data_IF_832091655496
#
_entry.id   IF_832091655496
#
_cell.length_a   1.000
_cell.length_b   1.000
_cell.length_c   1.000
_cell.angle_alpha   90.00
_cell.angle_beta   90.00
_cell.angle_gamma   90.00
#
_symmetry.space_group_name_H-M   'P 1'
#
loop_
_entity.id
_entity.type
_entity.pdbx_description
1 polymer ?
#
# COMPACT_ATOMS: atom_id res chain seq x y z
N UNK A 1 10.36 -16.70 3.39
CA UNK A 1 11.15 -15.81 3.90
C UNK A 1 11.56 -15.20 4.51
N UNK A 2 13.21 -15.63 4.96
CA UNK A 2 13.86 -14.08 5.51
C UNK A 2 15.13 -13.99 4.73
N UNK A 3 15.05 -12.89 4.02
CA UNK A 3 16.46 -12.22 3.48
C UNK A 3 17.20 -10.80 3.81
N UNK A 4 18.15 -11.18 4.18
CA UNK A 4 19.08 -10.51 4.68
C UNK A 4 19.72 -9.70 3.04
N UNK A 5 19.54 -8.60 3.48
CA UNK A 5 19.60 -8.10 2.04
C UNK A 5 19.87 -6.36 2.14
N UNK A 6 20.35 -6.11 1.20
CA UNK A 6 20.26 -4.42 1.22
C UNK A 6 19.99 -3.70 0.02
N UNK A 7 18.93 -3.47 -0.31
CA UNK A 7 18.22 -2.95 -1.50
C UNK A 7 17.42 -1.66 -1.49
N UNK A 8 18.18 -0.53 -2.45
CA UNK A 8 17.95 0.88 -2.40
C UNK A 8 16.42 0.48 -3.13
N UNK A 9 15.01 0.84 -2.74
CA UNK A 9 13.95 1.06 -3.59
C UNK A 9 14.26 2.31 -4.50
N UNK A 10 13.85 2.20 -5.72
CA UNK A 10 13.77 2.97 -6.59
C UNK A 10 12.70 3.09 -7.47
N UNK A 11 12.45 4.13 -8.17
CA UNK A 11 11.22 4.27 -9.35
C UNK A 11 10.82 3.70 -9.86
N UNK A 12 9.18 3.40 -9.77
CA UNK A 12 8.33 2.50 -10.63
C UNK A 12 8.66 1.26 -9.73
N UNK A 13 9.05 0.94 -8.79
CA UNK A 13 9.50 -0.41 -8.23
C UNK A 13 8.49 -0.23 -7.02
N UNK A 14 7.85 -2.07 -7.60
CA UNK A 14 6.79 -2.04 -6.08
C UNK A 14 7.23 -3.64 -5.08
N UNK A 15 7.29 -3.26 -4.07
CA UNK A 15 7.79 -4.58 -3.20
C UNK A 15 7.00 -5.13 -2.63
N UNK A 16 6.38 -6.55 -3.08
CA UNK A 16 5.18 -7.48 -2.68
C UNK A 16 5.66 -8.79 -1.78
N UNK A 17 5.70 -9.25 -0.83
CA UNK A 17 5.63 -10.12 0.57
C UNK A 17 4.55 -11.34 -0.45
N UNK A 18 5.01 -12.37 -0.57
CA UNK A 18 3.69 -13.13 -1.30
C UNK A 18 3.65 -14.09 -0.59
N UNK A 19 3.88 -13.54 1.27
CA UNK A 19 3.10 -14.54 2.38
C UNK A 19 1.34 -14.42 2.55
N UNK A 20 0.88 -15.76 3.11
CA UNK A 20 -0.18 -15.08 3.62
C UNK A 20 -0.31 -14.50 4.92
N UNK A 21 0.38 -13.90 5.33
CA UNK A 21 1.03 -12.46 6.43
C UNK A 21 2.25 -12.21 6.31
N UNK A 22 2.61 -10.72 6.49
CA UNK A 22 3.57 -10.18 6.54
C UNK A 22 4.97 -10.33 7.05
N UNK A 23 4.73 -11.23 7.79
CA UNK A 23 5.82 -12.07 8.65
C UNK A 23 6.34 -13.63 7.90
N UNK A 24 5.58 -14.00 6.95
CA UNK A 24 6.46 -15.20 6.24
C UNK A 24 7.71 -14.59 5.40
N UNK A 25 7.19 -12.97 5.16
CA UNK A 25 8.46 -12.51 4.09
C UNK A 25 9.21 -11.73 4.99
N UNK A 26 10.14 -11.52 5.10
CA UNK A 26 11.15 -10.90 6.35
C UNK A 26 12.16 -10.54 5.63
N UNK A 27 12.48 -8.87 5.61
CA UNK A 27 13.58 -8.33 4.74
C UNK A 27 14.78 -7.80 6.32
N UNK A 28 15.53 -8.78 6.03
CA UNK A 28 16.69 -7.91 7.40
C UNK A 28 18.16 -7.65 7.25
N UNK A 29 19.15 -8.23 7.38
CA UNK A 29 20.31 -7.55 7.36
C UNK A 29 20.60 -6.58 8.01
N UNK A 30 21.88 -5.64 7.60
CA UNK A 30 22.14 -3.77 8.07
C UNK A 30 20.83 -3.14 7.93
N UNK A 31 20.52 -2.82 6.44
CA UNK A 31 19.40 -1.82 6.05
C UNK A 31 18.25 -2.32 5.54
N UNK A 32 18.16 -3.90 5.29
CA UNK A 32 17.08 -4.63 4.24
C UNK A 32 16.53 -3.87 3.04
N UNK A 33 15.46 -3.69 3.06
CA UNK A 33 14.97 -2.68 1.66
C UNK A 33 14.76 -1.37 1.88
N UNK A 34 15.40 -0.09 1.57
CA UNK A 34 14.81 0.81 2.11
C UNK A 34 14.68 2.26 1.12
N UNK A 35 14.55 3.73 1.30
CA UNK A 35 14.64 4.10 0.58
C UNK A 35 15.28 5.78 0.92
N UNK A 36 16.38 6.10 0.42
CA UNK A 36 17.10 7.69 0.91
C UNK A 36 16.44 8.48 0.10
N UNK A 37 17.06 10.17 0.05
CA UNK A 37 16.96 11.48 -0.35
C UNK A 37 17.56 10.36 -1.93
N UNK A 38 17.29 11.12 -2.72
CA UNK A 38 17.58 10.92 -3.89
C UNK A 38 19.03 11.92 -4.80
N UNK A 39 18.68 13.34 -3.96
CA UNK A 39 19.55 14.46 -4.01
C UNK A 39 19.63 14.99 -2.57
N UNK A 40 19.82 14.55 -1.84
CA UNK A 40 19.97 15.47 -0.03
C UNK A 40 21.00 16.05 0.21
N UNK A 41 20.47 16.99 -1.32
CA UNK A 41 22.22 18.33 -1.17
C UNK A 41 20.48 19.33 -1.54
N UNK A 42 19.88 19.07 -2.40
CA UNK A 42 18.92 19.88 -3.18
C UNK A 42 17.43 19.80 -2.51
N UNK A 43 16.89 18.45 -2.69
CA UNK A 43 16.02 18.18 -2.90
C UNK A 43 15.03 17.64 -1.09
N UNK A 44 15.97 16.55 -0.87
CA UNK A 44 15.53 15.81 0.64
C UNK A 44 14.98 14.35 -0.25
N UNK A 45 13.97 14.48 0.38
CA UNK A 45 12.79 13.57 -0.62
C UNK A 45 11.43 13.99 -1.10
N UNK A 46 11.81 15.47 -1.55
CA UNK A 46 10.75 15.43 -2.76
C UNK A 46 10.22 14.99 -3.63
N UNK A 47 11.79 14.19 -4.47
CA UNK A 47 11.97 13.52 -5.70
C UNK A 47 11.60 12.17 -5.43
N UNK A 48 11.63 11.46 -4.36
CA UNK A 48 10.98 10.04 -3.75
C UNK A 48 9.93 9.59 -4.26
N UNK A 49 9.23 9.92 -5.19
CA UNK A 49 7.62 9.28 -5.93
C UNK A 49 7.83 7.71 -6.50
N UNK A 50 6.41 7.61 -6.48
CA UNK A 50 6.24 6.59 -7.58
C UNK A 50 7.21 4.97 -7.06
N UNK A 51 6.67 4.70 -5.91
CA UNK A 51 7.20 3.33 -5.19
C UNK A 51 6.07 2.63 -4.60
N UNK A 52 6.11 1.63 -4.04
CA UNK A 52 5.13 0.77 -3.23
C UNK A 52 6.11 -0.40 -2.24
N UNK A 53 5.74 -0.73 -1.02
CA UNK A 53 5.81 -1.76 -0.32
C UNK A 53 4.34 -2.41 0.44
N UNK A 54 3.89 -3.17 0.37
CA UNK A 54 2.78 -3.92 0.59
C UNK A 54 3.63 -5.50 0.74
N UNK A 55 3.16 -5.68 2.17
CA UNK A 55 2.88 -7.18 2.86
C UNK A 55 4.50 -8.27 3.11
N UNK A 56 4.84 -6.94 4.04
CA UNK A 56 6.18 -7.97 4.37
C UNK A 56 6.78 -7.32 5.77
N UNK A 57 7.48 -8.12 6.53
CA UNK A 57 8.25 -8.05 7.90
C UNK A 57 9.32 -7.25 7.71
N UNK A 58 9.79 -5.83 8.34
CA UNK A 58 11.25 -5.54 8.08
C UNK A 58 11.56 -5.65 9.14
N UNK A 59 13.15 -6.19 9.39
CA UNK A 59 13.37 -6.31 10.55
C UNK A 59 15.43 -5.78 10.70
N UNK A 60 15.76 -5.01 10.09
CA UNK A 60 16.79 -4.54 9.87
C UNK A 60 17.67 -4.00 10.89
N UNK A 61 18.51 -3.88 11.04
CA UNK A 61 18.94 -3.64 12.61
C UNK A 61 19.17 -2.33 13.03
N UNK A 62 19.09 -1.31 11.45
CA UNK A 62 19.03 0.17 11.63
C UNK A 62 17.35 0.62 11.64
N UNK A 63 16.47 -0.22 11.74
CA UNK A 63 15.33 0.30 11.42
C UNK A 63 14.89 0.61 9.83
N UNK A 64 13.57 0.64 9.80
CA UNK A 64 13.17 1.07 8.42
C UNK A 64 12.92 2.13 8.15
N UNK A 65 14.38 2.68 6.78
CA UNK A 65 13.82 3.83 6.46
C UNK A 65 12.86 3.67 5.12
N UNK A 66 12.36 4.69 4.72
CA UNK A 66 11.00 5.03 3.99
C UNK A 66 11.17 6.12 3.32
N UNK A 67 12.37 7.10 2.77
CA UNK A 67 12.39 8.30 3.08
C UNK A 67 11.59 8.98 1.40
N UNK A 68 10.19 9.46 1.42
CA UNK A 68 9.45 8.99 0.26
C UNK A 68 8.93 10.45 0.57
N UNK A 69 8.30 11.26 -0.86
CA UNK A 69 6.89 11.85 -1.35
C UNK A 69 5.78 10.78 -1.40
N UNK A 70 4.87 11.62 -2.28
CA UNK A 70 3.53 11.09 -2.45
C UNK A 70 3.62 9.94 -3.82
N UNK A 71 2.63 9.07 -3.79
CA UNK A 71 2.50 7.86 -4.69
C UNK A 71 3.60 7.40 -4.41
N UNK A 72 3.83 7.03 -2.85
CA UNK A 72 4.74 5.66 -2.09
C UNK A 72 4.00 5.21 -0.91
N UNK A 73 3.25 4.55 -1.35
CA UNK A 73 2.43 4.04 -0.38
C UNK A 73 3.16 2.43 0.26
N UNK A 74 2.41 2.42 1.36
CA UNK A 74 3.27 1.43 2.69
C UNK A 74 1.82 0.92 3.02
N UNK A 75 1.82 -0.63 3.09
CA UNK A 75 0.24 -1.72 3.48
C UNK A 75 1.02 -2.83 3.74
N UNK A 76 0.58 -3.07 5.01
CA UNK A 76 0.49 -4.53 5.50
C UNK A 76 2.10 -4.78 5.92
N UNK A 77 2.56 -3.67 6.19
CA UNK A 77 3.91 -4.01 7.00
C UNK A 77 3.72 -4.22 8.33
N UNK A 78 4.77 -4.71 8.31
CA UNK A 78 5.38 -5.45 9.95
C UNK A 78 6.30 -5.01 10.41
N UNK A 79 7.08 -3.31 10.69
CA UNK A 79 8.38 -2.96 11.19
C UNK A 79 8.26 -3.35 12.38
N UNK A 80 9.80 -4.16 12.86
CA UNK A 80 10.28 -4.87 13.79
C UNK A 80 11.09 -3.71 15.12
N UNK A 81 11.12 -2.33 14.24
CA UNK A 81 11.78 -1.45 14.51
C UNK A 81 11.21 0.06 14.48
N UNK A 82 11.56 1.24 14.55
CA UNK A 82 11.47 2.66 13.99
C UNK A 82 11.02 2.91 12.37
N UNK A 83 9.97 3.24 11.95
CA UNK A 83 9.96 3.52 10.59
C UNK A 83 10.16 5.27 10.44
N UNK A 84 11.27 5.53 10.09
CA UNK A 84 11.55 7.00 9.61
C UNK A 84 11.31 6.91 8.34
N UNK A 85 9.92 8.16 8.10
CA UNK A 85 9.78 8.56 6.86
C UNK A 85 10.27 9.80 5.99
N UNK A 86 11.82 10.12 6.47
CA UNK A 86 12.19 10.77 5.61
C UNK A 86 13.61 10.70 6.04
N UNK A 87 15.35 11.36 5.01
CA UNK A 87 16.39 10.75 5.07
C UNK A 87 16.61 12.19 6.46
N UNK A 88 17.04 11.39 7.51
CA UNK A 88 17.89 12.40 8.47
C UNK A 88 19.05 12.54 8.38
N UNK A 89 19.79 12.05 7.50
CA UNK A 89 20.98 11.80 7.23
C UNK A 89 21.28 13.03 5.69
N UNK A 90 20.45 13.81 5.12
CA UNK A 90 20.01 14.60 4.04
C UNK A 90 19.86 15.91 4.43
N UNK A 91 20.76 16.67 3.75
CA UNK A 91 21.23 18.16 4.34
C UNK A 91 19.85 18.82 4.33
N UNK A 92 19.44 18.31 3.49
CA UNK A 92 18.11 18.93 2.82
C UNK A 92 16.88 18.06 3.21
N UNK A 93 16.14 17.87 4.51
CA UNK A 93 15.31 16.55 5.01
C UNK A 93 13.87 16.66 4.69
N UNK A 94 13.53 17.28 3.61
CA UNK A 94 12.08 17.63 3.28
C UNK A 94 11.39 16.55 2.62
N UNK A 95 10.10 16.16 3.09
CA UNK A 95 9.63 15.17 2.36
C UNK A 95 7.67 15.73 2.57
N UNK A 96 7.18 15.50 1.41
CA UNK A 96 5.81 16.36 1.19
C UNK A 96 4.56 15.14 1.12
N UNK A 97 4.31 14.20 1.49
CA UNK A 97 3.43 13.30 2.37
C UNK A 97 3.17 11.77 1.42
N UNK A 98 2.04 10.68 2.17
CA UNK A 98 2.26 9.66 2.16
C UNK A 98 1.40 9.06 2.78
N UNK A 99 1.26 7.41 2.83
CA UNK A 99 0.33 6.86 3.03
C UNK A 99 0.70 5.64 4.00
N UNK A 100 0.73 5.14 5.16
CA UNK A 100 0.50 3.93 6.28
C UNK A 100 -0.82 3.52 6.18
N UNK A 101 -1.02 1.80 5.63
CA UNK A 101 -2.27 1.39 5.97
C UNK A 101 -2.19 -0.01 6.40
N UNK A 102 -2.90 -0.43 7.65
CA UNK A 102 -3.16 -1.67 7.62
C UNK A 102 -1.66 -2.13 8.32
N UNK A 103 -1.09 -1.73 9.49
CA UNK A 103 0.50 -1.91 9.56
C UNK A 103 0.78 -1.78 10.72
N UNK A 104 2.09 -2.48 11.61
CA UNK A 104 2.33 -2.22 12.83
C UNK A 104 3.70 -1.89 12.62
N UNK A 105 3.95 -1.14 13.54
CA UNK A 105 5.36 -0.50 13.91
C UNK A 105 5.87 -0.25 15.54
N UNK A 106 6.32 -1.60 16.08
CA UNK A 106 6.87 -1.78 17.35
C UNK A 106 7.83 -0.61 17.99
N UNK A 107 8.27 -0.55 16.76
CA UNK A 107 9.88 1.10 17.29
C UNK A 107 8.28 2.31 17.19
N UNK A 108 8.77 3.52 16.87
CA UNK A 108 8.21 4.56 16.57
C UNK A 108 8.12 4.69 15.57
N UNK A 109 7.23 5.31 15.26
CA UNK A 109 7.14 6.19 13.42
C UNK A 109 7.10 7.36 13.65
N UNK A 110 8.54 7.91 12.45
CA UNK A 110 9.22 9.11 12.84
C UNK A 110 8.57 10.17 11.48
N UNK A 111 7.78 10.61 11.73
CA UNK A 111 7.31 11.19 10.28
C UNK A 111 8.29 12.43 9.48
N UNK A 112 9.22 12.54 10.59
CA UNK A 112 10.10 14.02 10.87
C UNK A 112 9.47 14.97 9.83
N UNK A 113 9.80 15.93 8.58
CA UNK A 113 9.42 16.85 7.84
C UNK A 113 8.17 16.43 7.08
N UNK A 114 7.35 15.40 7.29
CA UNK A 114 6.46 14.65 6.05
C UNK A 114 5.49 16.22 6.05
N UNK A 115 4.85 16.68 4.98
CA UNK A 115 4.19 17.71 5.38
C UNK A 115 2.58 17.32 5.54
N UNK A 116 2.31 16.03 4.39
CA UNK A 116 1.03 15.42 4.97
C UNK A 116 1.10 14.47 5.00
N UNK A 117 0.76 13.31 6.16
CA UNK A 117 0.68 11.94 6.22
C UNK A 117 -0.40 11.56 6.74
N UNK A 118 -1.04 10.22 6.28
CA UNK A 118 -2.08 9.42 6.46
C UNK A 118 -2.01 8.15 7.06
N UNK A 119 -2.10 7.81 8.44
CA UNK A 119 -1.80 7.07 9.13
C UNK A 119 -3.46 6.10 9.24
N UNK A 120 -3.69 5.03 8.51
CA UNK A 120 -4.84 4.28 9.11
C UNK A 120 -4.62 2.54 9.46
N UNK A 121 -5.77 2.37 10.51
CA UNK A 121 -5.98 1.09 10.65
C UNK A 121 -3.94 0.71 11.30
N UNK A 122 -2.90 1.68 11.65
CA UNK A 122 -1.63 1.74 12.67
C UNK A 122 -1.57 1.12 13.77
N UNK A 123 -0.94 -0.18 14.10
CA UNK A 123 -1.04 -0.24 15.82
C UNK A 123 0.83 0.72 15.35
N UNK A 124 1.10 1.22 16.72
CA UNK A 124 2.32 1.73 17.19
C UNK A 124 2.54 2.18 18.20
N UNK A 125 3.94 2.06 18.72
CA UNK A 125 4.41 2.61 20.04
C UNK A 125 4.53 3.76 20.13
N UNK A 126 4.75 4.73 19.33
CA UNK A 126 4.90 6.05 19.10
C UNK A 126 4.87 6.99 18.02
N UNK A 127 4.27 8.06 17.86
CA UNK A 127 4.52 8.61 16.22
C UNK A 127 5.22 10.47 16.82
N UNK A 128 5.94 10.63 15.72
CA UNK A 128 6.76 12.05 16.34
C UNK A 128 7.15 12.90 15.07
N UNK A 129 7.00 14.18 14.63
CA UNK A 129 7.40 14.80 14.04
C UNK A 129 6.17 15.10 13.15
N UNK A 130 6.21 15.38 11.60
CA UNK A 130 5.62 16.09 10.82
C UNK A 130 5.54 17.33 10.93
N UNK A 131 5.14 18.15 9.36
CA UNK A 131 5.23 19.35 9.24
C UNK A 131 4.12 20.09 9.45
N UNK A 132 3.18 19.57 8.52
CA UNK A 132 1.97 20.19 8.16
C UNK A 132 0.39 19.73 9.05
N UNK A 133 0.24 18.73 8.50
CA UNK A 133 -1.15 17.98 8.46
C UNK A 133 -0.38 16.15 9.01
N UNK A 134 -1.11 15.43 9.65
CA UNK A 134 -1.48 14.47 10.15
C UNK A 134 -2.28 13.97 10.43
N UNK A 135 -2.94 12.88 9.76
CA UNK A 135 -4.17 11.99 9.98
C UNK A 135 -3.92 10.79 10.68
N UNK A 136 -4.37 10.51 11.90
CA UNK A 136 -4.99 8.74 12.53
C UNK A 136 -6.08 8.79 12.37
N UNK A 137 -6.02 7.38 11.30
CA UNK A 137 -7.75 6.80 11.21
C UNK A 137 -7.59 5.36 11.59
N UNK A 138 -8.61 5.33 13.15
CA UNK A 138 -8.53 3.83 13.31
C UNK A 138 -7.22 3.24 13.99
N UNK A 139 -6.18 4.15 14.17
CA UNK A 139 -4.98 3.46 15.18
C UNK A 139 -4.92 3.35 16.49
N UNK A 140 -4.54 2.59 17.06
CA UNK A 140 -4.01 1.96 18.09
C UNK A 140 -2.43 2.41 18.58
N UNK A 141 -2.44 1.75 20.18
CA UNK A 141 -1.48 2.30 21.27
C UNK A 141 -0.89 3.45 20.91
N UNK A 142 0.37 4.14 21.15
CA UNK A 142 0.45 5.24 21.29
C UNK A 142 0.26 6.58 20.25
N UNK A 143 -1.15 6.63 20.06
CA UNK A 143 -1.26 7.49 18.73
C UNK A 143 -1.31 9.37 19.73
N UNK A 144 -0.64 9.82 18.69
CA UNK A 144 -0.69 11.26 19.12
C UNK A 144 -2.76 11.95 19.41
N UNK A 145 -2.34 12.83 20.36
CA UNK A 145 -3.82 13.63 20.46
C UNK A 145 -3.62 14.60 19.88
N UNK A 146 -4.77 14.89 19.68
CA UNK A 146 -5.03 16.04 18.40
C UNK A 146 -5.19 17.13 18.90
N UNK A 147 -3.95 17.87 17.46
CA UNK A 147 -4.18 19.49 17.74
C UNK A 147 -5.53 19.83 18.34
N UNK A 148 -5.37 21.36 19.20
CA UNK A 148 -6.29 22.38 19.04
C UNK A 148 -6.17 22.79 17.84
N UNK A 149 -7.54 23.64 17.72
CA UNK A 149 -7.61 24.34 16.92
C UNK A 149 -6.63 25.45 16.27
N UNK A 150 -6.02 25.73 14.73
CA UNK A 150 -5.37 26.39 14.50
C UNK A 150 -3.94 26.17 14.79
N UNK A 151 -3.41 25.14 15.59
CA UNK A 151 -1.83 24.55 15.90
C UNK A 151 -1.39 24.30 14.62
N UNK A 152 -0.16 24.04 14.47
CA UNK A 152 0.53 23.39 13.64
C UNK A 152 1.59 22.40 14.57
N UNK A 153 1.90 21.30 14.17
CA UNK A 153 1.68 20.57 12.72
C UNK A 153 0.44 20.40 13.27
N UNK A 154 -0.73 20.03 12.26
CA UNK A 154 -2.10 19.80 12.44
C UNK A 154 -2.35 18.07 12.55
N UNK A 155 -2.96 17.58 14.14
CA UNK A 155 -3.01 16.44 14.39
C UNK A 155 -4.87 16.18 14.48
N UNK A 156 -4.89 15.25 13.39
CA UNK A 156 -6.67 14.81 13.04
C UNK A 156 -6.76 13.38 13.64
N UNK A 157 -7.12 13.00 14.07
CA UNK A 157 -7.63 11.57 14.92
C UNK A 157 -8.94 11.37 14.73
N UNK A 158 -9.17 10.23 14.27
CA UNK A 158 -10.75 9.49 14.19
C UNK A 158 -10.16 8.20 14.32
N UNK A 159 -11.00 7.83 16.00
CA UNK A 159 -10.96 6.69 16.62
C UNK A 159 -11.02 5.33 15.99
N UNK A 160 -11.57 5.59 14.84
CA UNK A 160 -11.97 4.47 14.49
C UNK A 160 -12.54 4.26 12.99
N UNK A 161 -12.05 3.37 12.50
CA UNK A 161 -12.12 3.08 10.56
C UNK A 161 -13.52 2.86 10.60
N UNK A 162 -14.77 3.62 10.13
CA UNK A 162 -16.25 3.04 10.20
C UNK A 162 -16.35 2.17 9.55
N UNK A 163 -15.68 2.31 8.07
CA UNK A 163 -15.42 1.20 6.75
C UNK A 163 -14.24 1.18 6.17
N UNK A 164 -14.00 0.00 6.34
CA UNK A 164 -12.38 -0.91 5.91
C UNK A 164 -13.39 -1.61 4.44
N UNK A 165 -12.53 -1.56 3.19
CA UNK A 165 -12.40 -2.22 2.01
C UNK A 165 -10.69 -2.51 1.90
N UNK A 166 -9.91 -3.33 2.68
CA UNK A 166 -8.45 -3.50 2.14
C UNK A 166 -8.10 -4.02 1.09
N UNK A 167 -7.36 -3.35 0.28
CA UNK A 167 -6.77 -3.98 -0.46
C UNK A 167 -6.68 -5.72 -0.95
N UNK A 168 -6.94 -6.11 -1.50
CA UNK A 168 -6.64 -7.78 -1.89
C UNK A 168 -5.05 -7.87 -2.02
N UNK A 169 -4.75 -9.02 -1.74
CA UNK A 169 -2.96 -8.99 -2.03
C UNK A 169 -2.82 -10.79 -2.55
N UNK A 170 -1.83 -10.68 -3.13
CA UNK A 170 -1.09 -12.22 -4.06
C UNK A 170 -0.45 -12.82 -2.81
N UNK A 171 -0.51 -14.07 -2.64
CA UNK A 171 0.30 -14.86 -1.91
C UNK A 171 0.28 -16.65 -2.87
N UNK A 172 1.00 -16.98 -2.00
CA UNK A 172 1.65 -18.37 -2.24
C UNK A 172 1.09 -19.12 -1.33
N UNK A 173 0.64 -20.33 -1.62
CA UNK A 173 0.04 -21.40 -0.69
C UNK A 173 1.36 -22.07 -0.71
N UNK A 174 1.47 -22.18 0.82
CA UNK A 174 2.52 -23.13 0.87
C UNK A 174 2.69 -24.68 0.95
N UNK A 175 1.35 -25.27 1.25
CA UNK A 175 1.23 -26.37 1.03
C UNK A 175 1.38 -26.76 -0.25
N UNK A 176 0.85 -26.29 -1.69
CA UNK A 176 0.63 -26.56 -3.00
C UNK A 176 1.50 -25.66 -3.54
N UNK A 177 2.44 -24.90 -3.38
CA UNK A 177 3.08 -23.89 -4.12
C UNK A 177 2.29 -23.17 -5.26
N UNK A 178 1.15 -22.97 -5.19
CA UNK A 178 0.46 -22.21 -6.06
C UNK A 178 0.02 -20.72 -5.50
N UNK A 179 -0.15 -20.04 -6.79
CA UNK A 179 -0.66 -18.75 -6.63
C UNK A 179 -2.18 -18.39 -5.99
N UNK A 180 -2.30 -17.56 -5.15
CA UNK A 180 -3.54 -17.33 -5.08
C UNK A 180 -3.70 -15.85 -4.49
N UNK A 181 -5.04 -15.29 -4.64
CA UNK A 181 -5.68 -13.86 -4.25
C UNK A 181 -6.22 -14.23 -2.90
N UNK A 182 -5.93 -13.35 -2.37
CA UNK A 182 -6.58 -12.93 -0.72
C UNK A 182 -7.18 -11.69 -0.70
N UNK A 183 -8.54 -11.88 -0.55
CA UNK A 183 -9.82 -10.69 -0.80
C UNK A 183 -9.99 -9.94 0.69
N UNK A 184 -9.59 -9.06 1.31
CA UNK A 184 -10.12 -8.96 3.13
C UNK A 184 -11.55 -8.52 3.13
N UNK A 185 -12.14 -9.15 4.28
CA UNK A 185 -13.55 -9.22 4.35
C UNK A 185 -13.72 -7.35 3.98
N UNK A 186 -14.93 -6.96 3.72
CA UNK A 186 -15.27 -6.10 4.80
C UNK A 186 -15.29 -5.37 6.15
N UNK A 187 -14.73 -4.71 7.06
CA UNK A 187 -14.82 -4.72 8.38
C UNK A 187 -15.66 -3.72 8.78
N UNK A 188 -15.71 -3.37 9.99
CA UNK A 188 -16.33 -2.30 10.18
C UNK A 188 -16.15 -1.73 11.75
N UNK A 189 -15.93 -0.46 11.91
CA UNK A 189 -15.52 0.15 13.48
C UNK A 189 -14.07 -0.07 13.64
N UNK A 190 -13.52 -0.32 12.96
CA UNK A 190 -11.71 -1.31 13.19
C UNK A 190 -10.69 -0.66 13.74
N UNK A 191 -10.19 -0.92 15.00
CA UNK A 191 -9.19 -0.37 15.47
C UNK A 191 -8.09 -1.39 15.27
N UNK A 192 -6.70 -0.30 14.87
CA UNK A 192 -5.31 -1.07 15.21
C UNK A 192 -5.41 -1.64 13.73
N UNK A 193 -3.82 -2.75 13.33
CA UNK A 193 -4.20 -3.44 12.24
C UNK A 193 -4.86 -4.82 12.38
N UNK A 194 -5.54 -4.95 11.28
CA UNK A 194 -5.94 -6.20 11.30
C UNK A 194 -5.03 -7.44 10.07
N UNK A 195 -4.05 -7.75 10.48
CA UNK A 195 -3.29 -8.23 9.67
C UNK A 195 -3.81 -9.76 9.23
N UNK A 196 -4.07 -10.43 10.08
CA UNK A 196 -4.97 -11.95 10.35
C UNK A 196 -6.48 -11.80 9.89
N UNK A 197 -6.83 -10.75 9.19
CA UNK A 197 -8.25 -10.69 8.71
C UNK A 197 -9.09 -11.81 7.69
N UNK A 198 -10.49 -12.17 8.07
CA UNK A 198 -10.66 -13.26 7.18
C UNK A 198 -10.79 -12.85 6.01
N UNK A 199 -10.31 -13.26 5.46
CA UNK A 199 -10.17 -13.55 3.71
C UNK A 199 -11.02 -14.71 2.81
N UNK A 200 -11.62 -13.80 1.68
CA UNK A 200 -11.92 -14.50 0.27
C UNK A 200 -10.96 -14.86 -0.21
N UNK A 201 -10.54 -16.12 -0.60
CA UNK A 201 -9.30 -17.00 -0.88
C UNK A 201 -9.82 -17.19 -2.20
N UNK A 202 -9.13 -16.49 -3.28
CA UNK A 202 -9.75 -17.34 -5.12
C UNK A 202 -7.78 -17.75 -5.67
N UNK A 203 -8.01 -18.95 -5.74
CA UNK A 203 -7.06 -19.68 -6.57
C UNK A 203 -6.87 -19.19 -7.88
N UNK A 204 -5.99 -18.96 -8.67
CA UNK A 204 -5.24 -18.53 -9.69
C UNK A 204 -5.92 -18.73 -10.99
N UNK A 205 -6.44 -20.30 -10.73
CA UNK A 205 -7.37 -20.72 -11.70
C UNK A 205 -8.75 -20.21 -12.05
N UNK A 206 -8.86 -18.98 -11.23
CA UNK A 206 -10.45 -17.98 -11.06
C UNK A 206 -10.00 -16.53 -11.29
N UNK A 207 -8.74 -16.21 -11.93
CA UNK A 207 -8.12 -15.37 -11.54
C UNK A 207 -7.57 -14.57 -13.08
N UNK A 208 -7.97 -14.12 -14.39
CA UNK A 208 -7.09 -13.70 -15.63
C UNK A 208 -6.31 -12.84 -15.07
N UNK A 209 -5.04 -13.19 -15.18
CA UNK A 209 -4.14 -12.18 -15.23
C UNK A 209 -3.73 -11.21 -16.99
N UNK A 210 -4.36 -10.22 -16.82
CA UNK A 210 -4.19 -9.46 -18.23
C UNK A 210 -2.61 -8.72 -18.37
N UNK A 211 -2.45 -9.12 -19.20
CA UNK A 211 -1.40 -8.50 -20.30
C UNK A 211 -1.40 -7.16 -21.06
N UNK A 212 -0.93 -6.04 -20.72
CA UNK A 212 -1.10 -4.92 -21.54
C UNK A 212 -0.98 -5.45 -23.13
N UNK A 213 -0.16 -5.92 -23.54
CA UNK A 213 0.48 -6.57 -24.79
C UNK A 213 -0.68 -7.37 -25.90
N UNK A 214 -1.40 -7.67 -25.09
CA UNK A 214 -2.17 -9.08 -25.70
C UNK A 214 -3.81 -8.42 -25.38
N UNK A 215 -3.92 -7.70 -23.88
CA UNK A 215 -5.03 -7.74 -23.48
C UNK A 215 -5.93 -6.21 -23.22
N UNK A 216 -7.27 -5.74 -23.97
CA UNK A 216 -7.61 -4.86 -23.68
C UNK A 216 -8.69 -5.31 -22.80
N UNK A 217 -9.17 -3.90 -22.81
CA UNK A 217 -10.88 -4.02 -22.38
C UNK A 217 -12.14 -5.00 -22.85
N UNK A 218 -12.01 -5.40 -23.68
CA UNK A 218 -12.48 -6.40 -24.51
C UNK A 218 -12.77 -7.82 -23.22
N UNK A 219 -11.16 -8.08 -23.85
CA UNK A 219 -10.54 -9.37 -22.80
C UNK A 219 -11.34 -9.30 -21.28
N UNK A 220 -10.89 -7.93 -20.49
CA UNK A 220 -10.78 -7.77 -19.50
C UNK A 220 -12.35 -7.92 -19.06
N UNK A 221 -13.10 -7.64 -20.26
CA UNK A 221 -14.78 -7.68 -19.74
C UNK A 221 -15.23 -8.58 -20.00
N UNK A 222 -14.81 -9.76 -20.86
CA UNK A 222 -15.22 -11.55 -21.08
C UNK A 222 -14.95 -11.75 -20.01
N UNK A 223 -13.44 -11.85 -19.23
CA UNK A 223 -12.90 -12.63 -18.19
C UNK A 223 -14.17 -12.10 -16.67
N UNK A 224 -14.19 -10.91 -16.61
CA UNK A 224 -14.95 -10.56 -15.62
C UNK A 224 -16.44 -10.89 -15.64
N UNK A 225 -17.46 -10.89 -17.48
CA UNK A 225 -18.18 -11.73 -17.25
C UNK A 225 -18.25 -12.93 -17.14
N UNK A 226 -17.51 -13.90 -17.17
CA UNK A 226 -17.63 -15.45 -17.07
C UNK A 226 -17.38 -15.51 -15.59
N UNK A 227 -17.23 -14.95 -14.38
CA UNK A 227 -16.95 -14.75 -12.97
C UNK A 227 -15.56 -14.97 -12.80
N UNK A 228 -14.82 -14.58 -13.34
CA UNK A 228 -13.13 -14.84 -12.74
C UNK A 228 -12.81 -12.74 -12.07
N UNK A 229 -11.93 -13.37 -11.64
CA UNK A 229 -11.46 -11.98 -10.89
C UNK A 229 -10.30 -11.58 -11.32
N UNK A 230 -9.97 -9.97 -11.79
CA UNK A 230 -8.93 -9.62 -12.88
C UNK A 230 -7.49 -9.19 -11.66
N UNK A 231 -6.49 -9.55 -12.47
CA UNK A 231 -5.18 -9.10 -12.08
C UNK A 231 -4.38 -8.30 -13.56
N UNK A 232 -4.19 -7.18 -13.26
CA UNK A 232 -3.42 -6.72 -14.59
C UNK A 232 -1.92 -5.97 -13.70
N UNK A 233 -1.16 -7.30 -14.52
CA UNK A 233 0.34 -7.14 -14.86
C UNK A 233 0.85 -6.10 -14.90
N UNK A 234 2.21 -5.43 -14.48
CA UNK A 234 2.47 -3.96 -14.92
C UNK A 234 2.64 -4.14 -16.32
N UNK A 235 1.94 -2.67 -17.23
CA UNK A 235 1.82 -2.33 -18.17
C UNK A 235 1.19 -1.44 -18.48
N UNK A 236 0.74 -0.97 -19.39
CA UNK A 236 0.48 0.73 -19.77
C UNK A 236 -1.05 -0.28 -21.04
N UNK A 237 -2.06 0.21 -20.31
CA UNK A 237 -3.69 -0.37 -21.03
C UNK A 237 -4.57 0.52 -21.48
N UNK A 238 -3.60 0.50 -22.63
CA UNK A 238 -4.76 1.24 -23.47
C UNK A 238 -6.24 0.95 -24.13
N UNK A 239 -7.10 1.66 -23.14
CA UNK A 239 -8.63 1.28 -23.28
C UNK A 239 -9.47 2.03 -24.43
N UNK A 240 -9.82 1.07 -25.70
CA UNK A 240 -10.81 1.17 -26.20
C UNK A 240 -12.60 1.34 -25.98
N UNK A 241 -12.90 0.91 -24.53
CA UNK A 241 -14.36 1.18 -23.80
C UNK A 241 -13.92 0.64 -22.31
N UNK A 242 -14.57 0.93 -21.97
CA UNK A 242 -14.99 1.17 -19.94
C UNK A 242 -14.59 -0.60 -19.88
N UNK A 243 -13.89 -0.76 -18.61
CA UNK A 243 -13.93 -2.02 -17.97
C UNK A 243 -15.08 -1.84 -17.02
N UNK A 244 -16.05 -2.68 -17.17
CA UNK A 244 -17.18 -2.92 -16.75
C UNK A 244 -17.63 -3.94 -15.45
N UNK A 245 -17.47 -3.47 -13.73
CA UNK A 245 -17.60 -4.31 -12.66
C UNK A 245 -18.86 -4.42 -12.08
N UNK A 246 -19.40 -5.59 -12.23
CA UNK A 246 -21.39 -5.28 -12.61
C UNK A 246 -21.12 -6.77 -11.60
N UNK A 247 -20.60 -7.59 -11.28
CA UNK A 247 -20.77 -8.23 -9.92
C UNK A 247 -20.12 -8.48 -8.83
N UNK A 248 -21.11 -8.66 -8.14
CA UNK A 248 -20.71 -8.58 -6.46
C UNK A 248 -19.53 -9.04 -5.82
N UNK A 249 -18.90 -8.34 -5.22
CA UNK A 249 -17.26 -8.66 -5.06
C UNK A 249 -16.60 -9.10 -5.74
N UNK A 250 -16.26 -8.43 -6.99
CA UNK A 250 -15.52 -8.15 -8.33
C UNK A 250 -14.44 -8.02 -7.82
N UNK A 251 -13.09 -8.07 -8.29
CA UNK A 251 -11.81 -7.55 -8.16
C UNK A 251 -11.46 -7.16 -9.98
N UNK A 252 -10.96 -5.77 -9.96
CA UNK A 252 -10.01 -5.44 -10.58
C UNK A 252 -8.56 -4.92 -10.33
N UNK A 253 -7.59 -5.92 -10.01
CA UNK A 253 -6.69 -4.99 -9.03
C UNK A 253 -5.13 -5.04 -9.78
N UNK A 254 -4.35 -3.92 -10.03
CA UNK A 254 -3.16 -3.43 -10.50
C UNK A 254 -1.96 -4.44 -9.57
N UNK A 255 -0.95 -4.60 -10.47
CA UNK A 255 0.19 -4.86 -9.70
C UNK A 255 1.51 -4.09 -9.97
N UNK A 256 2.30 -3.71 -9.82
CA UNK A 256 3.44 -3.09 -10.35
C UNK A 256 3.41 -1.93 -10.92
N UNK A 257 2.48 -0.92 -10.52
CA UNK A 257 1.86 0.71 -11.27
C UNK A 257 1.34 -0.18 -13.02
N UNK A 258 0.64 -0.81 -12.67
CA UNK A 258 -0.20 -1.11 -13.83
C UNK A 258 -0.93 0.18 -14.23
N UNK A 259 -1.24 0.50 -15.51
CA UNK A 259 -1.85 2.17 -15.84
C UNK A 259 -3.12 2.16 -16.92
N UNK A 260 -3.75 2.47 -16.53
CA UNK A 260 -5.25 2.50 -17.44
C UNK A 260 -5.04 3.56 -18.22
N UNK A 261 -5.14 3.81 -19.43
CA UNK A 261 -5.49 4.92 -20.27
C UNK A 261 -6.95 4.60 -20.46
N UNK A 262 -7.54 6.37 -20.57
CA UNK A 262 -8.94 6.04 -20.57
C UNK A 262 -8.85 6.23 -22.27
N UNK A 263 -9.97 6.03 -22.79
CA UNK A 263 -10.99 5.19 -23.88
C UNK A 263 -10.56 6.92 -25.04
N UNK A 264 -10.54 6.82 -25.78
CA UNK A 264 -10.65 7.57 -26.71
C UNK A 264 -12.06 8.85 -26.83
N UNK A 265 -12.93 8.18 -26.50
CA UNK A 265 -14.30 8.73 -26.38
C UNK A 265 -14.84 9.60 -25.11
N UNK A 266 -13.64 9.69 -24.70
CA UNK A 266 -14.28 10.71 -23.09
C UNK A 266 -14.92 9.53 -22.13
N UNK A 267 -15.19 7.83 -22.61
CA UNK A 267 -15.47 7.26 -21.11
C UNK A 267 -14.58 6.88 -20.13
N UNK A 268 -15.08 6.53 -18.81
CA UNK A 268 -13.97 6.26 -17.56
C UNK A 268 -12.98 5.05 -17.82
N UNK A 269 -12.14 4.73 -17.27
CA UNK A 269 -11.45 3.87 -17.29
C UNK A 269 -12.07 2.64 -16.92
N UNK A 270 -13.17 2.69 -15.71
CA UNK A 270 -13.68 1.71 -14.95
C UNK A 270 -15.28 1.89 -14.85
N UNK A 271 -16.58 1.65 -14.96
CA UNK A 271 -17.21 1.77 -14.46
C UNK A 271 -17.67 0.28 -13.75
N UNK A 272 -18.25 0.98 -12.15
CA UNK A 272 -18.58 0.07 -11.07
C UNK A 272 -19.84 0.16 -10.60
N UNK A 273 -20.56 -0.75 -11.53
CA UNK A 273 -22.39 -0.89 -10.83
C UNK A 273 -22.43 -0.58 -9.46
N UNK A 274 -23.51 -0.83 -8.89
CA UNK A 274 -23.82 -0.58 -7.34
C UNK A 274 -24.20 -2.19 -7.04
N UNK A 275 -22.79 -2.71 -6.51
CA UNK A 275 -22.96 -3.71 -6.51
C UNK A 275 -21.60 -4.11 -5.41
N UNK A 276 -22.17 -4.45 -4.30
CA UNK A 276 -21.21 -4.55 -3.10
C UNK A 276 -20.45 -4.99 -2.67
N UNK A 277 -19.22 -5.00 -2.43
CA UNK A 277 -17.95 -5.79 -1.93
C UNK A 277 -16.92 -5.57 -3.09
N UNK A 278 -16.95 -4.97 -4.25
CA UNK A 278 -15.85 -4.92 -5.00
C UNK A 278 -14.73 -4.18 -4.82
N UNK A 279 -13.81 -4.77 -5.31
CA UNK A 279 -12.63 -4.03 -5.41
C UNK A 279 -11.69 -3.59 -6.27
N UNK A 280 -11.22 -2.67 -6.60
CA UNK A 280 -10.44 -1.69 -7.14
C UNK A 280 -8.96 -1.08 -6.80
#
# INVERSE_FOLDING_TARGET
GRYDIEAKIGYYTSVTGLGASPDEVVFAGERGIYVDAMDPQQAGSLDTFWRSGDNFRHEASTGFRWAVSQAAPLRRIHAARDLELFDPTARVNYASGGYLGNSIVEGSLILGSQQQWINRNVQMNGATGGAWSNVYVGCAGAVPEPSAAGAEPRVSVVKETPVIAAKPYIYINEATGRYGLRVPHVAKDVVGAALDSLCRLIPFDRVFVADASRHGAREINEALRAGLDVVLAPGIFELNDSIRMARPGAVVMGIGFATLVAPASGAPCVIADDAGGMRL
#
